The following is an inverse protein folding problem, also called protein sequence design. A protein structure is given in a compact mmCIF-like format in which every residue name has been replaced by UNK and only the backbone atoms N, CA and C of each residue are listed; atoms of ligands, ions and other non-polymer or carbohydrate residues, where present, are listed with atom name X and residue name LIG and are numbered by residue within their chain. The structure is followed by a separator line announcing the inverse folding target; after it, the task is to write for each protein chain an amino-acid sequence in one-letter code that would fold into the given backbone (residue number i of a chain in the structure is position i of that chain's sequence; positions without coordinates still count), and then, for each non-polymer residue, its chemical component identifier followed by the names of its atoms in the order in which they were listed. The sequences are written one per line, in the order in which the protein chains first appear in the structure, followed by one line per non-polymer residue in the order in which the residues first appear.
data_IF_815014377115
#
_entry.id   IF_815014377115
#
_cell.length_a   1.000
_cell.length_b   1.000
_cell.length_c   1.000
_cell.angle_alpha   90.00
_cell.angle_beta   90.00
_cell.angle_gamma   90.00
#
_symmetry.space_group_name_H-M   'P 1'
#
loop_
_entity.id
_entity.type
_entity.pdbx_description
1 polymer ?
#
# COMPACT_ATOMS: atom_id res chain seq x y z
N UNK A 1 -6.66 12.85 6.58
CA UNK A 1 -5.34 12.84 7.58
C UNK A 1 -3.97 13.91 7.17
N UNK A 2 -4.83 14.64 6.50
CA UNK A 2 -3.69 16.33 6.00
C UNK A 2 -2.37 16.04 5.94
N UNK A 3 -1.98 14.99 5.42
CA UNK A 3 -0.76 14.71 4.88
C UNK A 3 -0.41 14.89 2.97
N UNK A 4 0.45 16.11 2.72
CA UNK A 4 0.55 15.71 1.20
C UNK A 4 0.70 15.12 0.43
N UNK A 5 0.42 14.58 -0.90
CA UNK A 5 0.96 13.85 -1.40
C UNK A 5 0.86 13.79 -2.71
N UNK A 6 1.86 13.02 -3.17
CA UNK A 6 1.56 13.01 -4.74
C UNK A 6 1.37 11.82 -5.46
N UNK A 7 0.67 12.17 -6.13
CA UNK A 7 -0.15 10.75 -7.24
C UNK A 7 0.78 10.55 -8.22
N UNK A 8 1.97 9.77 -8.43
CA UNK A 8 2.25 9.39 -9.71
C UNK A 8 2.12 7.99 -10.16
N UNK A 9 2.12 7.68 -11.72
CA UNK A 9 1.88 6.35 -12.46
C UNK A 9 1.83 6.64 -13.79
N UNK A 10 1.54 5.99 -14.29
CA UNK A 10 1.02 5.52 -15.82
C UNK A 10 -0.56 5.88 -16.06
N UNK A 11 -0.80 6.89 -17.02
CA UNK A 11 -2.71 6.93 -17.07
C UNK A 11 -2.70 7.47 -18.45
N UNK A 12 -3.87 6.78 -18.99
CA UNK A 12 -4.27 7.23 -20.67
C UNK A 12 -4.72 8.36 -20.49
N UNK A 13 -3.89 8.99 -22.26
CA UNK A 13 -4.07 10.31 -22.41
C UNK A 13 -5.60 10.46 -23.24
N UNK A 14 -6.50 9.00 -23.33
CA UNK A 14 -7.77 9.48 -23.68
C UNK A 14 -8.84 9.55 -22.62
N UNK A 15 -8.29 9.71 -21.21
CA UNK A 15 -9.22 9.72 -20.19
C UNK A 15 -8.37 10.64 -19.28
N UNK A 16 -7.01 11.09 -19.50
CA UNK A 16 -6.46 12.25 -18.55
C UNK A 16 -7.18 13.38 -17.92
N UNK A 17 -7.85 14.35 -18.83
CA UNK A 17 -8.76 15.30 -18.53
C UNK A 17 -9.51 14.74 -17.59
N UNK A 18 -11.05 13.90 -17.88
CA UNK A 18 -11.78 13.12 -17.27
C UNK A 18 -11.32 13.13 -15.25
N UNK A 19 -10.50 12.41 -15.41
CA UNK A 19 -9.45 12.16 -14.04
C UNK A 19 -9.03 13.40 -13.47
N UNK A 20 -8.88 14.55 -13.89
CA UNK A 20 -7.97 15.80 -13.16
C UNK A 20 -9.08 16.35 -12.87
N UNK A 21 -10.21 16.19 -13.50
CA UNK A 21 -11.79 17.00 -13.10
C UNK A 21 -12.09 15.94 -12.16
N UNK A 22 -12.55 14.85 -11.99
CA UNK A 22 -13.04 13.63 -11.15
C UNK A 22 -11.89 13.96 -9.82
N UNK A 23 -10.78 14.47 -9.62
CA UNK A 23 -10.06 14.26 -8.47
C UNK A 23 -10.11 15.95 -8.44
N UNK A 24 -9.96 17.17 -8.67
CA UNK A 24 -10.07 18.45 -8.88
C UNK A 24 -10.53 18.68 -7.42
N UNK A 25 -11.55 18.09 -5.71
CA UNK A 25 -11.87 18.45 -4.81
C UNK A 25 -10.71 18.13 -4.04
N UNK A 26 -9.65 16.82 -4.75
CA UNK A 26 -8.96 16.49 -3.73
C UNK A 26 -7.42 17.08 -3.88
N UNK A 27 -7.54 18.25 -4.71
CA UNK A 27 -5.89 19.00 -5.05
C UNK A 27 -5.08 19.82 -3.55
N UNK A 28 -6.49 19.79 -3.23
CA UNK A 28 -5.31 20.27 -1.76
C UNK A 28 -4.67 19.35 -1.02
N UNK A 29 -4.75 18.03 -0.63
CA UNK A 29 -3.82 17.15 -0.41
C UNK A 29 -3.39 16.10 -1.09
N UNK A 30 -3.42 16.27 -2.76
CA UNK A 30 -2.90 15.75 -3.61
C UNK A 30 -2.52 16.26 -5.03
N UNK A 31 -1.37 16.46 -5.12
CA UNK A 31 -0.49 16.36 -5.85
C UNK A 31 -0.74 15.50 -7.36
N UNK A 32 -0.95 15.43 -7.86
CA UNK A 32 -1.16 14.72 -9.38
C UNK A 32 0.00 15.04 -10.55
N UNK A 33 0.96 14.04 -10.62
CA UNK A 33 2.17 14.02 -11.07
C UNK A 33 1.99 12.73 -12.41
N UNK A 34 0.83 11.68 -12.70
CA UNK A 34 0.72 10.89 -13.81
C UNK A 34 1.62 11.43 -14.70
N UNK A 35 2.13 10.24 -15.51
CA UNK A 35 2.59 10.27 -16.57
C UNK A 35 1.77 9.59 -17.58
N UNK A 36 1.10 10.56 -18.51
CA UNK A 36 0.49 10.43 -19.46
C UNK A 36 0.95 9.86 -20.45
N UNK A 37 0.49 8.46 -21.14
CA UNK A 37 1.19 7.67 -22.27
C UNK A 37 -0.10 7.24 -23.27
N UNK A 38 0.03 6.94 -24.42
CA UNK A 38 -0.89 6.32 -24.98
C UNK A 38 -1.93 5.36 -24.78
N UNK A 39 -3.29 5.39 -25.17
CA UNK A 39 -3.90 4.45 -24.58
C UNK A 39 -5.40 5.00 -23.61
N UNK A 40 -5.77 4.00 -22.93
CA UNK A 40 -6.88 4.71 -22.01
C UNK A 40 -6.59 3.61 -20.41
N UNK A 41 -6.71 3.97 -19.70
CA UNK A 41 -6.89 3.60 -18.28
C UNK A 41 -7.83 2.24 -17.99
N UNK A 42 -7.30 1.55 -17.64
CA UNK A 42 -8.22 0.11 -17.49
C UNK A 42 -9.43 0.50 -17.02
N UNK A 43 -11.05 0.24 -16.39
CA UNK A 43 -12.20 0.26 -16.08
C UNK A 43 -12.59 -1.23 -15.55
N UNK A 44 -12.52 -0.89 -14.12
CA UNK A 44 -12.72 -2.35 -12.98
C UNK A 44 -14.10 -1.84 -12.80
N UNK A 45 -15.52 -2.64 -12.42
CA UNK A 45 -16.48 -2.40 -12.48
C UNK A 45 -16.60 -3.63 -11.31
N UNK A 46 -17.49 -3.21 -9.90
CA UNK A 46 -17.98 -3.90 -9.23
C UNK A 46 -19.19 -3.86 -9.15
N UNK A 47 -19.44 -5.22 -8.74
CA UNK A 47 -21.22 -5.36 -9.19
C UNK A 47 -21.65 -5.87 -7.29
N UNK A 48 -22.52 -4.72 -7.34
CA UNK A 48 -23.21 -5.24 -5.71
C UNK A 48 -24.27 -6.05 -5.50
N UNK A 49 -24.83 -7.31 -5.49
CA UNK A 49 -25.73 -7.98 -5.35
C UNK A 49 -26.35 -7.95 -4.13
N UNK A 50 -27.22 -6.86 -4.08
CA UNK A 50 -27.36 -6.74 -2.74
C UNK A 50 -28.77 -7.67 -2.07
N UNK A 51 -29.42 -8.61 -2.97
CA UNK A 51 -30.01 -9.69 -2.90
C UNK A 51 -29.58 -10.51 -1.69
N UNK A 52 -28.47 -11.15 -2.76
CA UNK A 52 -27.21 -12.37 -2.48
C UNK A 52 -26.03 -12.03 -1.05
N UNK A 53 -26.17 -10.65 -0.90
CA UNK A 53 -24.98 -10.04 0.20
C UNK A 53 -23.21 -10.56 0.01
N UNK A 54 -23.59 -10.48 -1.89
CA UNK A 54 -22.35 -10.59 -2.30
C UNK A 54 -21.67 -9.15 -2.97
N UNK A 55 -20.16 -9.51 -3.79
CA UNK A 55 -19.88 -8.38 -4.24
C UNK A 55 -19.34 -9.47 -5.46
N UNK A 56 -19.28 -8.79 -6.97
CA UNK A 56 -18.86 -9.47 -8.15
C UNK A 56 -17.24 -8.52 -8.56
N UNK A 57 -16.74 -8.89 -8.65
CA UNK A 57 -15.16 -8.13 -9.03
C UNK A 57 -14.74 -8.18 -10.72
N UNK A 58 -15.04 -7.10 -11.74
CA UNK A 58 -14.69 -7.60 -13.28
C UNK A 58 -13.39 -6.94 -13.41
N UNK A 59 -12.44 -7.22 -13.10
CA UNK A 59 -11.48 -6.33 -13.50
C UNK A 59 -10.28 -6.23 -15.03
N UNK A 60 -9.75 -5.58 -15.55
CA UNK A 60 -9.83 -5.42 -16.68
C UNK A 60 -7.98 -5.13 -16.17
N UNK A 61 -7.56 -5.92 -17.40
CA UNK A 61 -5.86 -5.30 -17.68
C UNK A 61 -5.35 -4.25 -18.26
N UNK A 62 -4.56 -4.11 -17.30
CA UNK A 62 -4.15 -2.79 -18.10
C UNK A 62 -2.90 -2.70 -19.01
N UNK A 63 -3.16 -2.31 -20.41
CA UNK A 63 -2.27 -2.19 -21.16
C UNK A 63 -1.37 -0.86 -21.42
N UNK A 64 -1.19 -0.16 -20.55
CA UNK A 64 -0.34 1.31 -20.82
C UNK A 64 0.75 0.79 -20.69
N UNK A 65 1.06 -0.22 -19.75
CA UNK A 65 3.16 -0.54 -19.32
C UNK A 65 3.78 -1.49 -20.36
N UNK A 66 4.19 0.06 -21.49
CA UNK A 66 5.19 -0.64 -22.52
C UNK A 66 6.52 -0.16 -22.06
N UNK A 67 7.55 -0.58 -22.46
CA UNK A 67 8.80 -0.01 -22.69
C UNK A 67 9.17 1.51 -22.53
N UNK A 68 8.29 2.02 -23.64
CA UNK A 68 8.16 3.75 -23.65
C UNK A 68 8.17 4.03 -22.47
N UNK A 69 6.66 3.54 -21.93
CA UNK A 69 6.03 4.07 -21.25
C UNK A 69 6.49 4.09 -19.73
N UNK A 70 7.36 3.10 -19.42
CA UNK A 70 8.15 2.81 -18.21
C UNK A 70 9.45 3.68 -17.96
N UNK A 71 9.84 3.93 -19.51
CA UNK A 71 11.32 4.70 -19.46
C UNK A 71 10.76 5.87 -19.19
N UNK A 72 9.69 6.99 -19.93
CA UNK A 72 9.29 7.76 -19.13
C UNK A 72 8.85 8.06 -18.05
N UNK A 73 7.64 6.94 -17.35
CA UNK A 73 7.55 7.08 -16.04
C UNK A 73 9.00 6.79 -15.29
N UNK A 74 9.73 6.62 -15.25
CA UNK A 74 11.14 6.88 -14.77
C UNK A 74 11.61 8.35 -14.88
N UNK A 75 12.03 8.96 -16.01
CA UNK A 75 12.12 10.11 -16.24
C UNK A 75 11.29 11.17 -14.89
N UNK A 76 10.17 11.05 -15.40
CA UNK A 76 9.23 11.85 -14.54
C UNK A 76 9.61 11.44 -13.16
N UNK A 77 9.75 10.32 -12.40
CA UNK A 77 10.31 9.86 -11.66
C UNK A 77 10.78 10.68 -10.78
N UNK A 78 12.28 10.31 -11.77
CA UNK A 78 13.75 11.17 -11.21
C UNK A 78 13.76 12.67 -11.27
N UNK A 79 12.29 13.46 -11.45
CA UNK A 79 12.42 15.05 -11.11
C UNK A 79 11.28 14.68 -10.00
N UNK A 80 10.96 13.81 -9.71
CA UNK A 80 9.60 13.71 -8.31
C UNK A 80 10.09 13.19 -6.82
N UNK A 81 11.16 12.24 -7.20
CA UNK A 81 11.52 12.37 -5.78
C UNK A 81 12.70 13.13 -5.27
N UNK A 82 12.74 13.04 -3.94
CA UNK A 82 13.61 13.57 -2.80
C UNK A 82 14.17 12.79 -1.94
N UNK A 83 15.58 12.86 -1.65
CA UNK A 83 16.18 12.06 -0.16
C UNK A 83 15.27 12.10 0.66
N UNK A 84 15.04 10.63 1.69
CA UNK A 84 13.94 11.06 2.51
C UNK A 84 12.65 10.47 2.48
N UNK A 85 12.01 10.87 0.97
CA UNK A 85 10.92 10.35 0.84
C UNK A 85 10.22 8.87 0.90
N UNK A 86 9.10 8.83 0.96
CA UNK A 86 8.45 7.53 0.88
C UNK A 86 7.81 7.58 -0.06
N UNK A 87 8.61 6.58 -0.88
CA UNK A 87 7.80 6.10 -2.85
C UNK A 87 7.20 4.70 -2.37
N UNK A 88 5.82 4.59 -2.38
CA UNK A 88 4.90 3.55 -2.39
C UNK A 88 4.79 3.16 -3.66
N UNK A 89 4.86 1.85 -4.20
CA UNK A 89 4.41 0.92 -4.82
C UNK A 89 3.78 0.20 -5.00
N UNK A 90 2.30 0.49 -5.17
CA UNK A 90 0.82 -0.06 -4.75
C UNK A 90 -0.24 -0.30 -5.73
N UNK A 91 -0.53 -1.69 -5.63
CA UNK A 91 -1.02 -2.34 -6.74
C UNK A 91 -0.52 -3.37 -7.41
N UNK A 92 -1.28 -3.88 -8.48
CA UNK A 92 -0.31 -4.89 -8.90
C UNK A 92 0.38 -4.27 -10.17
N UNK A 93 1.62 -4.52 -9.93
CA UNK A 93 2.46 -3.96 -10.64
C UNK A 93 2.48 -5.00 -12.13
N UNK A 94 3.15 -4.54 -13.03
CA UNK A 94 3.21 -4.98 -14.74
C UNK A 94 3.52 -6.48 -14.79
N UNK A 95 3.99 -7.32 -15.76
CA UNK A 95 3.84 -8.67 -16.05
C UNK A 95 5.70 -8.56 -15.81
N UNK A 96 5.99 -10.00 -15.49
CA UNK A 96 7.33 -10.05 -15.46
C UNK A 96 7.76 -9.97 -16.51
N UNK A 97 7.49 -10.35 -17.74
CA UNK A 97 8.31 -9.71 -19.21
C UNK A 97 9.03 -7.75 -19.00
N UNK A 98 8.23 -7.19 -18.46
CA UNK A 98 8.62 -6.08 -18.06
C UNK A 98 10.04 -5.93 -17.33
N UNK A 99 10.07 -6.51 -16.66
CA UNK A 99 11.10 -6.44 -15.69
C UNK A 99 12.39 -5.71 -15.61
N UNK A 100 13.10 -5.72 -16.87
CA UNK A 100 14.37 -5.31 -17.59
C UNK A 100 13.74 -3.47 -17.37
N UNK A 101 12.64 -3.36 -17.96
CA UNK A 101 12.12 -2.22 -17.66
C UNK A 101 11.67 -1.38 -16.32
N UNK A 102 11.38 -2.53 -15.06
CA UNK A 102 10.62 -1.86 -14.44
C UNK A 102 11.55 -1.87 -13.13
N UNK A 103 12.81 -2.45 -13.12
CA UNK A 103 13.92 -2.53 -12.36
C UNK A 103 14.89 -1.32 -12.06
N UNK A 104 14.83 -0.60 -13.32
CA UNK A 104 15.53 0.88 -13.08
C UNK A 104 14.59 2.08 -12.42
N UNK A 105 13.16 1.58 -12.07
CA UNK A 105 12.29 2.32 -11.50
C UNK A 105 12.59 2.64 -10.30
N UNK A 106 12.57 1.30 -9.46
CA UNK A 106 13.40 0.46 -8.47
C UNK A 106 14.94 1.23 -7.93
N UNK A 107 15.80 1.37 -8.91
CA UNK A 107 17.18 2.03 -8.88
C UNK A 107 17.27 3.09 -8.37
N UNK A 108 16.04 4.10 -9.52
CA UNK A 108 16.43 5.28 -9.28
C UNK A 108 15.91 5.98 -8.02
N UNK A 109 14.50 5.07 -7.50
CA UNK A 109 14.12 5.62 -6.11
C UNK A 109 15.45 5.39 -5.46
N UNK A 110 16.06 4.02 -4.97
CA UNK A 110 17.33 3.72 -4.20
C UNK A 110 18.42 4.77 -3.85
N UNK A 111 18.86 5.16 -5.73
CA UNK A 111 19.87 6.33 -6.05
C UNK A 111 19.56 7.85 -5.25
N UNK A 112 18.48 7.79 -5.61
CA UNK A 112 18.10 8.92 -4.91
C UNK A 112 17.62 9.14 -2.91
N UNK A 113 18.22 7.99 -2.68
CA UNK A 113 17.87 7.68 -1.18
C UNK A 113 16.58 7.65 -0.86
N UNK A 114 15.50 7.41 -1.28
CA UNK A 114 13.79 7.43 -1.08
C UNK A 114 13.64 6.06 -0.05
N UNK A 115 13.25 5.76 1.00
CA UNK A 115 12.28 4.90 1.53
C UNK A 115 11.46 4.02 0.58
N UNK A 116 11.44 2.60 -0.17
CA UNK A 116 11.03 2.11 -0.91
C UNK A 116 9.76 1.23 -0.62
N UNK A 117 8.97 1.28 -0.70
CA UNK A 117 7.37 0.46 -0.31
C UNK A 117 7.04 -0.04 -1.12
N UNK A 118 6.85 -1.58 -0.77
CA UNK A 118 5.87 -2.50 -1.73
C UNK A 118 4.74 -3.27 -1.33
N UNK A 119 3.79 -2.86 -1.65
CA UNK A 119 2.31 -2.87 -1.31
C UNK A 119 1.73 -3.46 -2.70
N UNK A 120 2.32 -4.85 -2.76
CA UNK A 120 1.86 -5.65 -4.26
C UNK A 120 1.36 -6.91 -3.98
N UNK A 121 1.77 -8.34 -4.90
CA UNK A 121 1.44 -9.23 -4.61
C UNK A 121 2.26 -9.81 -6.15
N UNK A 122 2.30 -11.05 -6.11
CA UNK A 122 3.10 -11.99 -7.35
C UNK A 122 4.30 -12.10 -7.74
N UNK A 123 4.41 -12.73 -9.13
CA UNK A 123 6.03 -12.80 -9.46
C UNK A 123 6.42 -11.65 -9.91
N UNK A 124 6.05 -10.41 -9.56
CA UNK A 124 6.60 -9.38 -10.44
C UNK A 124 7.19 -8.94 -8.95
N UNK A 125 6.26 -8.84 -7.93
CA UNK A 125 6.98 -7.97 -6.42
C UNK A 125 8.06 -9.09 -5.86
N UNK A 126 8.50 -10.37 -6.17
CA UNK A 126 9.37 -11.47 -5.77
C UNK A 126 10.73 -10.79 -6.21
N UNK A 127 10.50 -10.91 -7.80
CA UNK A 127 11.74 -10.19 -8.35
C UNK A 127 12.13 -8.82 -7.73
N UNK A 128 11.19 -7.29 -7.88
CA UNK A 128 12.11 -6.77 -7.17
C UNK A 128 12.21 -6.41 -5.91
N UNK A 129 11.32 -7.34 -4.85
CA UNK A 129 12.05 -7.78 -3.32
C UNK A 129 13.49 -8.07 -3.16
N UNK A 130 13.98 -9.27 -4.64
CA UNK A 130 15.58 -9.85 -4.92
C UNK A 130 16.39 -8.89 -5.03
N UNK A 131 16.12 -7.57 -5.39
CA UNK A 131 16.75 -6.50 -6.08
C UNK A 131 17.31 -5.85 -4.11
N UNK A 132 16.64 -6.10 -3.09
CA UNK A 132 17.30 -5.57 -2.23
C UNK A 132 16.52 -4.22 -1.92
N UNK A 133 17.53 -3.43 -0.88
CA UNK A 133 17.10 -2.11 -0.71
C UNK A 133 15.58 -1.53 -0.75
N UNK A 134 14.63 -2.54 -0.06
CA UNK A 134 13.24 -2.28 0.45
C UNK A 134 13.05 -2.12 1.99
N UNK A 135 12.16 -0.65 1.68
CA UNK A 135 12.22 -0.18 3.56
C UNK A 135 11.29 -0.52 3.81
N UNK A 136 10.43 -0.89 3.21
CA UNK A 136 8.71 -2.01 3.61
C UNK A 136 8.32 -2.70 2.73
N UNK A 137 7.70 -3.55 3.15
CA UNK A 137 6.57 -4.44 2.38
C UNK A 137 5.54 -4.63 3.26
N UNK A 138 4.57 -4.60 2.68
CA UNK A 138 2.91 -4.66 3.38
C UNK A 138 2.24 -5.93 2.92
N UNK A 139 2.69 -7.34 3.26
CA UNK A 139 1.57 -8.25 2.60
C UNK A 139 0.57 -8.43 4.09
N UNK A 140 -0.91 -8.77 3.20
CA UNK A 140 -1.51 -9.79 4.01
C UNK A 140 -1.32 -11.23 4.51
N UNK A 141 -2.08 -12.16 5.10
CA UNK A 141 -1.38 -13.85 5.59
C UNK A 141 -1.42 -14.83 4.35
N UNK A 142 -2.29 -14.09 3.09
CA UNK A 142 -1.81 -15.10 1.88
C UNK A 142 -0.88 -14.64 0.94
N UNK A 143 -0.97 -13.60 0.90
CA UNK A 143 0.32 -12.61 0.43
C UNK A 143 1.24 -13.13 0.59
N UNK A 144 1.86 -12.75 2.25
CA UNK A 144 3.12 -13.62 2.69
C UNK A 144 3.04 -15.29 2.68
N UNK A 145 2.07 -15.89 2.93
CA UNK A 145 2.43 -17.10 2.27
C UNK A 145 2.72 -17.77 0.80
N UNK A 146 1.79 -16.61 0.19
CA UNK A 146 2.80 -16.67 -1.40
C UNK A 146 3.41 -16.18 -1.72
N UNK A 147 4.48 -15.33 -0.52
CA UNK A 147 6.09 -14.93 -0.90
C UNK A 147 6.94 -15.89 -0.43
N UNK A 148 6.40 -16.87 1.00
CA UNK A 148 7.46 -17.43 1.29
C UNK A 148 7.33 -19.32 0.85
N UNK A 149 5.94 -18.91 -0.12
CA UNK A 149 5.68 -20.41 -0.58
C UNK A 149 5.24 -21.65 0.29
N UNK A 150 4.43 -21.20 1.10
CA UNK A 150 3.96 -22.27 2.08
C UNK A 150 2.61 -21.68 2.62
N UNK A 151 1.63 -22.35 2.97
CA UNK A 151 0.81 -21.77 3.74
C UNK A 151 1.10 -21.98 5.15
N UNK A 152 0.67 -20.15 5.35
CA UNK A 152 0.93 -19.97 6.65
C UNK A 152 -0.43 -19.95 8.12
N UNK A 153 -0.47 -20.24 8.62
CA UNK A 153 -1.99 -20.30 9.25
C UNK A 153 -1.36 -19.27 10.31
N UNK A 154 -2.74 -18.18 10.40
CA UNK A 154 -2.96 -16.89 11.17
C UNK A 154 -2.60 -16.89 12.44
N UNK A 155 -1.30 -16.90 12.81
CA UNK A 155 -1.11 -17.18 14.47
C UNK A 155 0.09 -16.07 14.60
N UNK A 156 0.47 -15.64 15.59
CA UNK A 156 1.65 -14.79 15.55
C UNK A 156 3.12 -15.69 15.46
N UNK A 157 3.44 -16.45 15.96
CA UNK A 157 4.70 -17.21 16.22
C UNK A 157 4.87 -17.64 14.32
N UNK A 158 4.15 -18.22 13.91
CA UNK A 158 4.09 -18.90 12.16
C UNK A 158 4.48 -17.64 11.94
N UNK A 159 3.38 -16.23 11.78
CA UNK A 159 3.66 -15.51 10.78
C UNK A 159 5.04 -14.59 10.98
N UNK A 160 5.46 -14.38 12.36
CA UNK A 160 6.83 -13.97 12.37
C UNK A 160 7.80 -14.82 11.81
N UNK A 161 8.19 -16.28 12.21
CA UNK A 161 8.90 -16.87 11.57
C UNK A 161 9.03 -16.99 10.03
N UNK A 162 7.70 -16.77 9.47
CA UNK A 162 7.57 -16.55 7.78
C UNK A 162 8.16 -15.40 7.42
N UNK A 163 7.87 -14.33 8.13
CA UNK A 163 8.00 -12.53 7.96
C UNK A 163 9.88 -12.66 8.16
N UNK A 164 10.68 -13.05 9.11
CA UNK A 164 11.95 -13.04 9.38
C UNK A 164 12.49 -13.71 8.07
N UNK A 165 11.89 -14.46 7.38
CA UNK A 165 12.94 -15.08 5.91
C UNK A 165 13.00 -13.92 4.74
N UNK A 166 12.09 -13.11 5.07
CA UNK A 166 12.22 -11.50 4.21
C UNK A 166 12.86 -10.73 5.01
N UNK A 167 13.49 -10.23 5.93
CA UNK A 167 14.35 -9.13 6.62
C UNK A 167 15.91 -9.30 5.71
N UNK A 168 15.87 -10.41 5.14
CA UNK A 168 17.52 -9.87 4.21
C UNK A 168 17.12 -9.51 3.22
N UNK A 169 16.18 -9.10 2.77
CA UNK A 169 15.08 -8.49 1.63
C UNK A 169 14.24 -6.96 1.61
N UNK A 170 13.78 -6.65 2.98
CA UNK A 170 13.27 -5.79 3.36
C UNK A 170 13.64 -5.52 4.67
N UNK A 171 13.98 -4.24 5.18
CA UNK A 171 14.01 -3.50 6.21
C UNK A 171 12.62 -3.47 7.05
N UNK A 172 11.71 -3.90 6.91
CA UNK A 172 10.50 -4.04 7.98
C UNK A 172 9.37 -4.67 6.78
N UNK A 173 8.52 -5.03 7.87
CA UNK A 173 7.58 -6.17 7.04
C UNK A 173 6.07 -5.47 8.09
N UNK A 174 5.46 -5.32 7.40
CA UNK A 174 4.17 -4.74 8.37
C UNK A 174 2.72 -6.19 7.84
N UNK A 175 2.66 -7.00 8.50
CA UNK A 175 1.76 -8.27 8.32
C UNK A 175 0.04 -7.86 8.28
N UNK A 176 -0.55 -7.30 7.60
CA UNK A 176 -1.84 -7.71 7.99
C UNK A 176 -2.44 -8.28 7.97
N UNK A 177 -3.55 -8.82 9.30
CA UNK A 177 -4.48 -9.63 9.63
C UNK A 177 -5.91 -9.71 9.46
N UNK A 178 -7.00 -8.91 9.21
CA UNK A 178 -7.81 -8.14 9.27
C UNK A 178 -8.42 -7.73 10.77
N UNK A 179 -9.29 -8.73 11.34
CA UNK A 179 -9.82 -7.82 12.62
C UNK A 179 -9.27 -8.20 13.60
N UNK A 180 -7.62 -8.99 13.56
CA UNK A 180 -6.75 -9.43 14.06
C UNK A 180 -5.61 -8.32 14.76
N UNK A 181 -5.80 -7.75 13.62
CA UNK A 181 -4.77 -6.35 13.89
C UNK A 181 -3.44 -6.69 13.12
N UNK A 182 -2.50 -6.11 13.31
CA UNK A 182 -1.07 -5.99 12.91
C UNK A 182 -0.05 -6.47 13.20
N UNK A 183 0.80 -7.06 12.46
CA UNK A 183 2.39 -7.04 13.25
C UNK A 183 3.32 -6.97 12.75
N UNK A 184 4.45 -5.82 12.80
CA UNK A 184 5.12 -5.59 12.34
C UNK A 184 6.77 -6.11 12.76
N UNK A 185 7.55 -5.85 12.28
CA UNK A 185 8.87 -6.56 12.44
C UNK A 185 9.64 -6.33 11.81
N UNK A 186 10.80 -5.75 12.29
CA UNK A 186 12.23 -5.69 11.62
C UNK A 186 13.30 -6.63 12.13
N UNK A 187 14.66 -6.45 12.01
CA UNK A 187 15.99 -7.37 12.64
C UNK A 187 15.83 -7.04 14.20
N UNK A 188 15.89 -6.34 14.26
CA UNK A 188 15.61 -5.69 16.13
C UNK A 188 14.39 -6.01 17.04
N UNK A 189 13.14 -5.64 16.18
CA UNK A 189 12.09 -5.81 16.87
C UNK A 189 11.29 -6.03 16.51
N UNK A 190 9.77 -6.96 17.31
CA UNK A 190 8.67 -7.06 16.63
C UNK A 190 7.63 -6.53 17.69
N UNK A 191 6.54 -6.19 16.97
CA UNK A 191 5.52 -5.61 17.63
C UNK A 191 4.09 -6.23 16.86
N UNK A 192 2.81 -6.26 17.64
CA UNK A 192 1.93 -6.46 17.44
C UNK A 192 0.79 -5.17 18.26
N UNK A 193 0.44 -4.65 16.76
CA UNK A 193 -0.85 -4.01 17.42
C UNK A 193 -2.03 -4.34 17.24
N UNK A 194 -3.36 -3.99 17.43
CA UNK A 194 -4.72 -4.36 17.28
C UNK A 194 -5.71 -3.53 18.28
N UNK A 195 -6.85 -3.19 17.31
CA UNK A 195 -7.64 -2.35 17.78
C UNK A 195 -8.48 -2.82 19.20
N UNK A 196 -8.74 -2.50 19.89
CA UNK A 196 -9.44 -2.71 21.61
C UNK A 196 -10.70 -2.81 21.43
N UNK A 197 -11.50 -2.06 20.62
CA UNK A 197 -12.61 -1.46 20.02
C UNK A 197 -12.62 -1.67 18.53
N UNK A 198 -12.60 -3.18 17.78
CA UNK A 198 -12.70 -3.01 16.41
C UNK A 198 -14.63 -2.80 15.78
N UNK A 199 -14.22 -2.24 14.85
CA UNK A 199 -15.98 -1.46 13.99
C UNK A 199 -16.80 -3.26 14.67
N UNK A 200 -17.92 -2.78 15.14
CA UNK A 200 -19.06 -3.81 15.08
C UNK A 200 -19.87 -4.31 14.09
N UNK A 201 -19.16 -3.54 12.63
CA UNK A 201 -20.17 -3.69 11.23
C UNK A 201 -19.32 -3.46 10.84
N UNK A 202 -18.63 -4.29 9.47
CA UNK A 202 -17.83 -3.92 8.63
C UNK A 202 -18.46 -3.54 7.63
N UNK A 203 -18.71 -2.43 6.93
CA UNK A 203 -19.09 -1.78 5.39
C UNK A 203 -18.38 -2.37 4.62
N UNK A 204 -17.50 -2.58 4.68
CA UNK A 204 -16.02 -3.09 2.98
C UNK A 204 -15.15 -3.37 3.82
N UNK A 205 -14.27 -4.35 3.26
CA UNK A 205 -12.83 -4.85 3.42
C UNK A 205 -11.84 -4.33 2.31
N UNK A 206 -12.45 -3.84 1.12
CA UNK A 206 -11.94 -3.62 0.10
C UNK A 206 -11.12 -1.96 0.24
N UNK A 207 -9.56 -1.99 0.24
CA UNK A 207 -9.00 -0.69 0.34
C UNK A 207 -8.87 -0.65 1.88
N UNK A 208 -9.24 -1.15 2.66
CA UNK A 208 -8.92 -1.06 3.91
C UNK A 208 -7.03 -1.49 3.92
N UNK A 209 -6.44 -2.43 3.59
CA UNK A 209 -4.95 -2.76 3.11
C UNK A 209 -4.21 -1.41 2.56
N UNK A 210 -4.96 -0.61 1.80
CA UNK A 210 -4.41 0.96 1.81
C UNK A 210 -4.55 1.90 2.60
N UNK A 211 -5.73 1.94 3.50
CA UNK A 211 -5.96 2.97 4.53
C UNK A 211 -4.52 2.35 5.64
N UNK A 212 -4.43 1.42 5.62
CA UNK A 212 -3.26 0.84 6.69
C UNK A 212 -2.18 1.27 6.67
N UNK A 213 -2.08 0.58 5.08
CA UNK A 213 -0.38 1.53 5.15
C UNK A 213 -0.48 2.89 4.83
N UNK A 214 -1.49 4.06 4.45
CA UNK A 214 -1.60 5.21 4.59
C UNK A 214 -1.12 6.02 5.69
N UNK A 215 -2.30 4.98 6.71
CA UNK A 215 -1.99 5.47 8.59
C UNK A 215 -0.80 5.19 8.84
N UNK A 216 0.27 4.04 8.62
CA UNK A 216 1.44 3.73 8.81
C UNK A 216 2.46 4.62 8.55
N UNK A 217 2.29 4.83 7.22
CA UNK A 217 3.42 5.76 6.78
C UNK A 217 3.41 7.64 7.58
N UNK A 218 1.86 8.03 7.55
CA UNK A 218 1.89 8.83 8.30
C UNK A 218 2.14 8.62 9.97
N UNK A 219 2.10 8.20 10.42
CA UNK A 219 2.51 7.52 11.60
C UNK A 219 4.20 7.86 11.79
N UNK A 220 4.66 7.19 10.86
CA UNK A 220 5.97 7.59 10.81
C UNK A 220 6.36 8.34 10.23
N UNK A 221 5.99 9.35 9.17
CA UNK A 221 6.44 10.83 9.01
C UNK A 221 6.41 11.84 10.37
N UNK A 222 5.22 11.39 11.38
CA UNK A 222 4.96 12.25 12.48
C UNK A 222 5.51 11.69 13.81
N UNK A 223 6.18 10.47 13.73
CA UNK A 223 6.57 10.27 15.09
C UNK A 223 8.05 9.92 15.20
N UNK A 224 8.90 9.85 16.06
CA UNK A 224 9.75 9.45 16.36
C UNK A 224 10.51 8.10 16.67
N UNK A 225 9.23 7.33 17.14
CA UNK A 225 9.79 5.80 17.36
C UNK A 225 8.67 5.01 16.55
N UNK A 226 9.23 4.09 15.67
CA UNK A 226 8.61 3.35 14.89
C UNK A 226 7.23 2.54 15.28
N UNK A 227 7.37 1.97 16.74
CA UNK A 227 6.24 1.13 16.95
C UNK A 227 4.41 2.38 17.23
N UNK A 228 4.91 3.57 17.09
CA UNK A 228 4.32 4.76 17.10
C UNK A 228 3.61 5.12 16.27
N UNK A 229 3.78 4.49 14.96
CA UNK A 229 3.38 4.48 13.82
C UNK A 229 1.97 3.67 13.55
N UNK A 230 1.87 2.29 14.54
CA UNK A 230 0.72 1.25 14.38
C UNK A 230 -0.79 1.73 14.71
N UNK A 231 -0.77 2.32 16.13
CA UNK A 231 -2.19 3.36 15.82
C UNK A 231 -2.86 3.86 14.93
N UNK A 232 -1.92 5.04 13.87
CA UNK A 232 -2.73 5.53 13.38
C UNK A 232 -3.08 4.87 12.04
N UNK A 233 -2.16 3.24 11.77
CA UNK A 233 -2.57 2.59 10.77
C UNK A 233 -3.61 1.67 11.14
N UNK A 234 -3.89 1.36 12.47
CA UNK A 234 -5.21 0.64 12.35
C UNK A 234 -6.52 1.45 12.53
N UNK A 235 -6.35 2.76 13.39
CA UNK A 235 -7.47 3.91 13.02
C UNK A 235 -7.86 4.17 11.57
N UNK A 236 -7.10 4.74 10.68
CA UNK A 236 -7.67 4.31 9.15
C UNK A 236 -8.19 3.32 8.85
N UNK A 237 -7.56 1.93 8.59
CA UNK A 237 -8.35 0.58 8.23
C UNK A 237 -9.60 0.63 9.34
N UNK A 238 -9.46 0.66 10.42
CA UNK A 238 -10.69 0.43 11.14
C UNK A 238 -11.90 1.28 10.61
N UNK A 239 -11.56 2.63 10.61
CA UNK A 239 -12.58 3.98 9.97
C UNK A 239 -12.89 3.38 8.93
N UNK A 240 -12.16 3.13 7.73
CA UNK A 240 -13.02 2.54 6.28
C UNK A 240 -13.36 1.69 6.41
N UNK A 241 -13.33 0.95 7.25
CA UNK A 241 -14.08 -0.40 7.25
C UNK A 241 -15.43 -0.17 7.71
N UNK A 242 -15.60 0.77 8.50
CA UNK A 242 -17.25 1.46 9.60
C UNK A 242 -17.19 1.71 8.36
N UNK A 243 -17.27 2.73 7.59
CA UNK A 243 -17.79 3.68 6.38
C UNK A 243 -17.73 4.93 7.20
N UNK A 244 -16.22 5.59 7.68
CA UNK A 244 -16.29 6.86 8.87
C UNK A 244 -15.48 7.58 8.01
N UNK A 245 -14.69 7.67 7.14
CA UNK A 245 -13.55 8.20 6.76
C UNK A 245 -14.08 9.54 6.17
N UNK A 246 -15.69 9.46 5.38
CA UNK A 246 -16.27 10.87 4.92
C UNK A 246 -17.14 11.56 5.92
N UNK A 247 -17.35 11.08 6.53
CA UNK A 247 -18.34 11.24 7.62
C UNK A 247 -17.33 11.74 9.36
N UNK A 248 -16.17 11.71 9.29
CA UNK A 248 -15.79 11.86 10.81
C UNK A 248 -14.16 12.30 10.66
N UNK A 249 -13.28 13.28 11.44
CA UNK A 249 -12.60 13.85 11.26
C UNK A 249 -11.59 13.26 12.21
N UNK A 250 -10.29 13.28 11.31
CA UNK A 250 -9.17 12.19 11.92
C UNK A 250 -9.11 12.20 13.65
N UNK A 251 -9.45 13.08 14.11
CA UNK A 251 -9.27 13.06 15.59
C UNK A 251 -10.04 12.17 15.95
N UNK A 252 -11.47 12.42 15.54
CA UNK A 252 -12.55 11.70 16.28
C UNK A 252 -12.60 10.09 16.16
N UNK A 253 -11.93 9.73 14.73
CA UNK A 253 -11.70 8.40 14.34
C UNK A 253 -10.18 7.62 15.17
N UNK A 254 -9.26 8.19 15.75
CA UNK A 254 -8.53 7.84 16.43
C UNK A 254 -9.19 8.04 18.16
N UNK A 255 -9.86 8.73 18.27
CA UNK A 255 -10.60 8.15 19.52
C UNK A 255 -11.66 7.05 19.36
N UNK A 256 -12.55 6.99 18.24
CA UNK A 256 -12.98 5.94 18.34
C UNK A 256 -12.01 4.36 18.46
N UNK A 257 -11.30 4.69 17.80
CA UNK A 257 -10.59 3.22 17.51
C UNK A 257 -9.54 3.33 18.43
N UNK A 258 -9.55 3.18 19.64
CA UNK A 258 -8.08 2.72 20.62
C UNK A 258 -7.58 1.45 20.26
N UNK A 259 -6.03 1.53 20.10
CA UNK A 259 -5.27 0.79 19.97
C UNK A 259 -4.01 0.23 20.94
N UNK A 260 -4.25 -0.80 20.97
CA UNK A 260 -2.95 -1.66 21.81
C UNK A 260 -2.08 -1.99 21.46
N UNK A 261 -0.71 -1.30 21.57
CA UNK A 261 0.78 -2.13 21.02
C UNK A 261 1.36 -2.80 22.17
N UNK A 262 1.82 -4.12 21.40
CA UNK A 262 2.92 -5.07 22.28
C UNK A 262 4.28 -5.02 21.94
N UNK A 263 4.70 -5.00 22.24
CA UNK A 263 6.57 -5.84 21.83
C UNK A 263 6.53 -7.42 22.21
N UNK A 264 6.87 -8.14 20.95
CA UNK A 264 7.25 -9.47 21.05
C UNK A 264 8.20 -9.97 21.22
#
# INVERSE_FOLDING_TARGET
MNIPSVAAGLWGEKDYAEMKEALAGQRKWIALKCTAVPGKTRQNITLIDTGNQREIHLRARSELATPAALKKLRGDLDCLVQPGDFCAFAGSLPPPVLMRHILPLIQSCRNARVRIILDSSGPTLRAVLQQGGIFLIKPNVEELSELVGEKIPNRVGPLLRAGKTLLPLADMILISRGSQGVLLLSRDFAFQARCTHPPRTVISTVGCGDYLLAGFLKGLAEHRMIPDALPPALQAAAAHAAGLTESRSWRQMQKRFPVNVREL
#
